data_IF_433896514311
#
_entry.id   IF_433896514311
#
_cell.length_a   1.000
_cell.length_b   1.000
_cell.length_c   1.000
_cell.angle_alpha   90.00
_cell.angle_beta   90.00
_cell.angle_gamma   90.00
#
_symmetry.space_group_name_H-M   'P 1'
#
loop_
_entity.id
_entity.type
_entity.pdbx_description
1 polymer ?
#
# COMPACT_ATOMS: atom_id res chain seq x y z
N UNK A 1 -27.95 28.78 -6.01
CA UNK A 1 -28.06 28.12 -5.14
C UNK A 1 -28.78 28.56 -3.92
N UNK A 2 -29.42 27.48 -4.12
CA UNK A 2 -30.59 27.56 -3.06
C UNK A 2 -30.45 27.47 -1.70
N UNK A 3 -31.58 28.50 -0.95
CA UNK A 3 -31.06 28.80 0.60
C UNK A 3 -31.48 27.15 1.08
N UNK A 4 -32.69 26.16 0.64
CA UNK A 4 -32.56 25.04 1.36
C UNK A 4 -31.79 24.23 0.32
N UNK A 5 -31.02 24.24 0.01
CA UNK A 5 -29.70 23.12 0.22
C UNK A 5 -28.59 23.84 0.89
N UNK A 6 -28.48 24.73 0.97
CA UNK A 6 -27.65 25.59 2.04
C UNK A 6 -27.50 24.89 3.28
N UNK A 7 -28.88 25.14 4.12
CA UNK A 7 -29.16 24.60 4.91
C UNK A 7 -29.27 23.19 5.40
N UNK A 8 -29.34 22.76 3.97
CA UNK A 8 -29.33 20.78 4.09
C UNK A 8 -28.14 20.66 4.43
N UNK A 9 -27.18 20.87 3.71
CA UNK A 9 -25.42 20.78 3.97
C UNK A 9 -25.26 21.21 5.30
N UNK A 10 -25.61 22.62 6.05
CA UNK A 10 -25.20 22.78 7.06
C UNK A 10 -25.74 21.91 8.45
N UNK A 11 -26.57 21.63 7.81
CA UNK A 11 -27.05 19.97 8.63
C UNK A 11 -26.38 19.07 9.18
N UNK A 12 -26.01 18.55 7.56
CA UNK A 12 -25.26 17.59 7.24
C UNK A 12 -24.06 17.51 7.71
N UNK A 13 -23.45 18.87 7.58
CA UNK A 13 -21.56 19.31 8.70
C UNK A 13 -21.90 19.13 9.93
N UNK A 14 -22.82 19.86 10.59
CA UNK A 14 -23.10 19.42 11.69
C UNK A 14 -23.23 17.93 12.58
N UNK A 15 -24.02 16.89 12.11
CA UNK A 15 -24.69 15.87 11.81
C UNK A 15 -23.06 14.85 11.86
N UNK A 16 -22.48 14.96 10.97
CA UNK A 16 -20.35 15.15 10.63
C UNK A 16 -19.93 15.31 11.46
N UNK A 17 -20.37 15.91 12.53
CA UNK A 17 -19.91 16.94 13.91
C UNK A 17 -18.38 17.60 13.34
N UNK A 18 -18.41 18.18 11.96
CA UNK A 18 -17.42 19.28 11.26
C UNK A 18 -17.46 20.59 11.70
N UNK A 19 -18.48 21.24 12.12
CA UNK A 19 -18.84 22.41 12.55
C UNK A 19 -19.92 22.56 13.83
N UNK A 20 -19.84 23.26 14.59
CA UNK A 20 -20.93 23.93 15.72
C UNK A 20 -20.97 24.74 15.65
N UNK A 21 -22.68 25.62 15.73
CA UNK A 21 -22.99 26.76 16.32
C UNK A 21 -22.18 27.18 17.14
N UNK A 22 -21.07 28.80 16.77
CA UNK A 22 -20.71 29.32 18.06
C UNK A 22 -21.40 30.24 19.17
N UNK A 23 -22.57 30.29 18.94
CA UNK A 23 -23.15 30.96 19.73
C UNK A 23 -23.61 32.38 19.34
N UNK A 24 -22.85 32.95 18.06
CA UNK A 24 -22.41 34.13 18.12
C UNK A 24 -23.78 34.54 16.69
N UNK A 25 -24.11 35.60 16.67
CA UNK A 25 -24.74 36.53 15.89
C UNK A 25 -24.51 37.66 14.94
N UNK A 26 -24.71 37.59 14.00
CA UNK A 26 -23.93 38.84 12.88
C UNK A 26 -25.23 39.27 12.34
N UNK A 27 -25.10 40.36 11.73
CA UNK A 27 -25.68 41.15 10.39
C UNK A 27 -26.42 42.27 11.44
N UNK A 28 -27.27 43.37 10.41
CA UNK A 28 -27.54 44.54 11.11
C UNK A 28 -29.00 43.98 12.32
N UNK A 29 -29.44 42.99 11.82
CA UNK A 29 -30.60 42.72 12.74
C UNK A 29 -30.09 40.77 13.44
N UNK A 30 -29.02 40.97 13.46
CA UNK A 30 -28.44 39.88 14.46
C UNK A 30 -28.77 38.62 14.79
N UNK A 31 -29.13 38.16 13.07
CA UNK A 31 -30.09 36.99 12.66
C UNK A 31 -29.22 35.96 12.15
N UNK A 32 -27.57 36.13 11.71
CA UNK A 32 -27.46 35.41 10.74
C UNK A 32 -26.22 34.72 11.66
N UNK A 33 -26.72 32.93 12.21
CA UNK A 33 -25.89 32.19 12.59
C UNK A 33 -24.03 31.92 12.02
N UNK A 34 -23.18 32.21 13.00
CA UNK A 34 -21.72 31.91 13.15
C UNK A 34 -21.52 30.22 13.14
N UNK A 35 -21.13 29.95 12.20
CA UNK A 35 -20.43 28.35 12.79
C UNK A 35 -18.76 28.42 12.91
N UNK A 36 -18.55 27.08 13.85
CA UNK A 36 -17.11 27.43 14.05
C UNK A 36 -16.71 25.79 13.66
N UNK A 37 -15.42 25.46 12.74
CA UNK A 37 -15.35 24.84 12.80
C UNK A 37 -14.51 23.48 14.34
N UNK A 38 -14.81 22.37 13.90
CA UNK A 38 -14.58 21.65 14.75
C UNK A 38 -12.60 20.85 14.92
N UNK A 39 -12.19 20.90 15.62
CA UNK A 39 -10.65 20.41 15.41
C UNK A 39 -9.78 21.18 15.05
N UNK A 40 -9.90 22.39 14.83
CA UNK A 40 -9.30 22.95 13.91
C UNK A 40 -8.81 24.31 14.85
N UNK A 41 -7.93 23.99 15.69
CA UNK A 41 -7.06 25.05 16.33
C UNK A 41 -6.36 26.26 15.91
N UNK A 42 -6.55 27.45 16.24
CA UNK A 42 -5.91 28.41 15.04
C UNK A 42 -4.76 28.87 15.81
N UNK A 43 -3.74 29.52 15.65
CA UNK A 43 -2.56 30.05 15.86
C UNK A 43 -2.49 30.62 16.96
N UNK A 44 -3.59 31.16 17.25
CA UNK A 44 -4.41 31.76 18.26
C UNK A 44 -4.60 31.29 19.98
N UNK A 45 -4.95 29.70 19.74
CA UNK A 45 -5.86 28.72 20.90
C UNK A 45 -4.56 27.86 21.30
N UNK A 46 -3.64 28.04 20.43
CA UNK A 46 -2.17 27.31 21.09
C UNK A 46 -1.43 28.44 22.03
N UNK A 47 -1.93 28.38 23.05
CA UNK A 47 -1.51 29.28 24.37
C UNK A 47 -2.36 29.70 25.11
N UNK A 48 -3.45 29.55 26.17
CA UNK A 48 -2.67 30.73 27.15
C UNK A 48 -2.03 30.84 28.51
N UNK A 49 -1.57 31.66 27.69
CA UNK A 49 -0.54 32.36 29.09
C UNK A 49 -0.74 33.84 29.34
N UNK A 50 -1.92 34.07 30.02
CA UNK A 50 -1.76 35.20 31.21
C UNK A 50 -2.05 36.55 30.39
N UNK A 51 -3.22 37.38 30.72
CA UNK A 51 -3.30 38.87 31.42
C UNK A 51 -2.39 39.76 30.19
N UNK A 52 -2.35 39.85 29.12
CA UNK A 52 -2.26 41.27 28.71
C UNK A 52 -3.44 42.19 28.65
N UNK A 53 -4.21 42.74 29.34
CA UNK A 53 -5.16 43.78 28.82
C UNK A 53 -4.51 44.57 27.70
N UNK A 54 -5.68 44.79 26.59
CA UNK A 54 -5.97 46.01 25.82
C UNK A 54 -5.36 47.38 26.12
N UNK A 55 -4.05 47.60 26.78
CA UNK A 55 -3.86 49.20 27.37
C UNK A 55 -3.99 49.95 25.75
N UNK A 56 -5.28 50.93 25.31
CA UNK A 56 -4.85 52.12 24.50
C UNK A 56 -3.96 53.05 25.11
N UNK A 57 -3.14 53.23 23.90
CA UNK A 57 -2.10 53.97 24.06
C UNK A 57 -2.74 55.16 23.57
N UNK A 58 -3.29 55.73 24.24
CA UNK A 58 -3.09 57.28 23.96
C UNK A 58 -2.02 58.30 24.03
N UNK A 59 -1.90 59.38 23.32
CA UNK A 59 -0.44 60.09 22.86
C UNK A 59 0.04 60.74 23.89
N UNK A 60 0.70 61.15 23.41
CA UNK A 60 1.61 62.53 24.62
C UNK A 60 2.87 62.17 25.57
N UNK A 61 3.58 63.02 25.55
CA UNK A 61 4.38 64.13 25.56
C UNK A 61 5.79 63.42 24.93
N UNK A 62 6.60 64.24 23.84
CA UNK A 62 7.04 65.54 23.82
C UNK A 62 8.59 65.77 24.29
N UNK A 63 9.62 65.43 23.13
CA UNK A 63 10.72 66.33 22.97
C UNK A 63 10.98 67.03 21.24
N UNK A 64 10.32 68.11 20.75
CA UNK A 64 10.39 69.16 20.28
C UNK A 64 11.87 68.85 19.54
N UNK A 65 11.39 69.89 17.52
CA UNK A 65 11.53 70.63 17.11
C UNK A 65 10.23 70.77 16.12
N UNK A 66 10.35 71.91 16.01
CA UNK A 66 9.11 72.39 15.53
C UNK A 66 8.91 73.10 13.89
N UNK A 67 7.86 72.62 13.02
CA UNK A 67 7.45 74.54 12.51
C UNK A 67 5.87 73.85 11.79
N UNK A 68 4.84 74.46 12.42
CA UNK A 68 4.08 75.44 12.32
C UNK A 68 2.73 75.34 11.41
N UNK A 69 1.67 74.78 11.81
CA UNK A 69 0.29 76.03 11.20
C UNK A 69 0.20 75.04 8.99
N UNK A 70 -1.05 74.46 8.72
CA UNK A 70 -2.24 74.40 9.28
C UNK A 70 -2.73 74.53 8.02
N UNK A 71 -3.74 73.93 7.65
CA UNK A 71 -4.69 74.24 6.39
C UNK A 71 -5.00 73.26 5.38
N UNK A 72 -5.91 72.43 5.05
CA UNK A 72 -6.39 71.36 4.34
C UNK A 72 -6.88 72.13 3.51
N UNK A 73 -5.78 72.30 1.96
CA UNK A 73 -6.81 72.71 0.31
C UNK A 73 -7.60 72.11 -0.08
N UNK A 74 -9.14 71.81 0.25
CA UNK A 74 -10.25 71.27 -0.80
C UNK A 74 -9.68 72.13 -2.08
N UNK A 75 -9.26 71.51 -3.18
CA UNK A 75 -9.20 72.07 -4.53
C UNK A 75 -9.50 70.80 -5.72
N UNK A 76 -10.53 70.86 -6.33
CA UNK A 76 -10.97 69.69 -7.28
C UNK A 76 -10.10 69.62 -8.33
N UNK A 77 -10.22 68.58 -9.08
CA UNK A 77 -9.86 68.44 -10.24
C UNK A 77 -10.70 67.03 -10.90
N UNK A 78 -11.78 66.94 -11.07
CA UNK A 78 -12.21 66.30 -12.02
C UNK A 78 -11.45 66.24 -13.12
N UNK A 79 -10.81 65.39 -13.71
CA UNK A 79 -10.44 65.08 -15.40
C UNK A 79 -11.17 63.95 -15.78
N UNK A 80 -12.47 64.47 -16.39
CA UNK A 80 -13.09 63.37 -17.24
C UNK A 80 -12.51 63.12 -18.36
N UNK A 81 -11.52 62.27 -18.74
CA UNK A 81 -10.90 62.23 -20.13
C UNK A 81 -11.95 60.90 -20.98
N UNK A 82 -12.71 61.56 -21.75
CA UNK A 82 -13.06 61.25 -23.12
C UNK A 82 -12.60 60.42 -23.99
N UNK A 83 -11.31 59.74 -23.00
CA UNK A 83 -10.25 59.13 -24.01
C UNK A 83 -10.95 57.33 -23.95
N UNK A 84 -11.29 56.68 -25.07
CA UNK A 84 -11.18 55.20 -24.75
C UNK A 84 -10.03 54.28 -24.65
N UNK A 85 -9.56 53.56 -23.69
CA UNK A 85 -8.86 52.79 -23.22
C UNK A 85 -8.14 52.20 -24.77
N UNK A 86 -7.07 52.15 -24.97
CA UNK A 86 -6.47 51.12 -25.95
C UNK A 86 -6.92 50.24 -26.38
N UNK A 87 -7.63 49.12 -26.93
CA UNK A 87 -7.78 47.75 -27.14
C UNK A 87 -6.41 47.10 -27.39
N UNK A 88 -5.89 46.87 -26.05
CA UNK A 88 -4.60 45.84 -25.91
C UNK A 88 -5.27 44.11 -26.11
N UNK A 89 -4.91 44.38 -27.96
CA UNK A 89 -4.81 42.90 -28.26
C UNK A 89 -3.69 42.28 -27.48
N UNK A 90 -3.90 41.67 -26.25
CA UNK A 90 -3.26 40.91 -25.62
C UNK A 90 -3.45 39.64 -25.73
N UNK A 91 -2.48 39.12 -26.49
CA UNK A 91 -2.38 37.87 -26.83
C UNK A 91 -2.96 36.51 -24.99
N UNK A 92 -3.83 36.67 -24.93
CA UNK A 92 -4.39 35.75 -23.60
C UNK A 92 -3.34 34.46 -23.52
N UNK A 93 -2.75 34.58 -22.56
CA UNK A 93 -1.94 33.30 -22.04
C UNK A 93 -2.76 32.19 -22.47
N UNK A 94 -2.71 31.12 -22.90
CA UNK A 94 -3.02 30.10 -23.58
C UNK A 94 -3.47 28.88 -22.80
N UNK A 95 -3.71 29.03 -21.47
CA UNK A 95 -4.15 28.71 -20.08
C UNK A 95 -5.27 29.08 -19.59
N UNK A 96 -6.13 28.82 -20.81
CA UNK A 96 -7.93 29.05 -20.40
C UNK A 96 -8.35 27.65 -19.64
N UNK A 97 -8.68 28.15 -18.23
CA UNK A 97 -9.55 26.63 -17.39
C UNK A 97 -9.82 25.57 -18.28
N UNK A 98 -8.74 24.71 -18.61
CA UNK A 98 -9.22 23.20 -19.33
C UNK A 98 -9.89 22.51 -18.14
N UNK A 99 -11.11 22.54 -18.30
CA UNK A 99 -11.73 21.27 -17.45
C UNK A 99 -11.43 20.31 -18.12
N UNK A 100 -10.86 19.50 -17.32
CA UNK A 100 -10.51 18.24 -17.81
C UNK A 100 -11.70 17.42 -17.68
N UNK A 101 -11.63 16.50 -19.46
CA UNK A 101 -13.13 15.29 -18.93
C UNK A 101 -12.95 15.10 -18.31
N UNK A 102 -13.84 14.53 -17.77
CA UNK A 102 -14.80 13.84 -16.92
C UNK A 102 -14.21 12.27 -16.77
N UNK A 103 -13.09 11.81 -16.96
CA UNK A 103 -12.84 10.80 -16.99
C UNK A 103 -12.16 10.78 -15.76
N UNK A 104 -13.05 10.31 -14.75
CA UNK A 104 -12.07 9.77 -13.35
C UNK A 104 -11.69 8.43 -13.38
N UNK A 105 -10.33 8.48 -12.71
CA UNK A 105 -9.89 7.44 -12.84
C UNK A 105 -10.37 6.92 -11.52
N UNK A 106 -10.67 5.47 -10.98
CA UNK A 106 -11.04 5.20 -10.38
C UNK A 106 -10.68 5.03 -8.86
N UNK A 107 -9.66 5.96 -8.81
CA UNK A 107 -8.65 6.70 -7.91
C UNK A 107 -9.25 7.91 -6.60
N UNK A 108 -10.04 8.80 -7.86
CA UNK A 108 -10.87 10.19 -6.85
C UNK A 108 -11.99 10.07 -6.13
N UNK A 109 -12.58 8.52 -5.29
CA UNK A 109 -13.40 8.59 -4.66
C UNK A 109 -12.89 8.66 -3.62
N UNK A 110 -11.66 8.86 -2.88
CA UNK A 110 -11.58 8.74 -1.30
C UNK A 110 -10.40 9.93 -1.41
N UNK A 111 -11.13 10.58 -0.80
CA UNK A 111 -10.15 12.37 -0.25
C UNK A 111 -9.75 12.05 1.07
N UNK A 112 -9.59 10.92 1.47
CA UNK A 112 -8.93 10.49 3.09
C UNK A 112 -8.25 9.52 3.05
N UNK A 113 -8.12 8.86 1.83
CA UNK A 113 -7.14 8.04 2.08
C UNK A 113 -4.94 8.47 2.07
N UNK A 114 -4.28 8.51 2.97
CA UNK A 114 -2.95 8.43 2.35
C UNK A 114 -2.34 8.19 1.42
N UNK A 115 -3.41 6.69 0.70
CA UNK A 115 -3.06 5.67 -0.08
C UNK A 115 -2.83 6.47 -1.79
N UNK A 116 -1.93 7.34 -2.69
CA UNK A 116 -2.18 7.84 -3.93
C UNK A 116 -1.21 6.58 -4.59
N UNK A 117 -1.90 6.10 -5.58
CA UNK A 117 -1.59 4.92 -6.22
C UNK A 117 -0.73 5.44 -7.51
N UNK A 118 -0.90 7.30 -7.82
CA UNK A 118 0.33 7.61 -8.99
C UNK A 118 1.61 7.70 -8.57
N UNK A 119 1.37 8.27 -6.88
CA UNK A 119 2.73 8.42 -5.54
C UNK A 119 3.17 6.77 -5.82
N UNK A 120 2.65 6.18 -5.39
CA UNK A 120 3.05 4.46 -5.28
C UNK A 120 3.33 4.00 -6.51
N UNK A 121 2.92 3.86 -7.23
CA UNK A 121 3.43 3.79 -9.24
C UNK A 121 4.69 4.52 -9.04
N UNK A 122 5.24 5.35 -8.98
CA UNK A 122 5.90 6.37 -8.76
C UNK A 122 7.10 5.81 -7.90
N UNK A 123 7.14 5.73 -6.69
CA UNK A 123 7.89 4.95 -6.00
C UNK A 123 8.14 3.30 -6.01
N UNK A 124 7.44 2.33 -6.66
CA UNK A 124 8.14 1.50 -6.72
C UNK A 124 8.75 1.06 -8.39
N UNK A 125 7.83 2.31 -9.45
CA UNK A 125 8.92 2.65 -10.46
C UNK A 125 10.51 2.77 -10.24
N UNK A 126 10.55 3.64 -8.97
CA UNK A 126 11.45 4.22 -9.00
C UNK A 126 12.52 2.83 -8.03
N UNK A 127 11.85 2.08 -7.12
CA UNK A 127 12.81 1.27 -6.35
C UNK A 127 13.23 -0.33 -7.68
N UNK A 128 12.02 -1.12 -8.66
CA UNK A 128 12.27 -1.92 -9.45
C UNK A 128 10.89 -1.56 -10.59
N UNK A 129 12.41 -1.17 -11.59
CA UNK A 129 11.49 -0.70 -13.06
C UNK A 129 11.13 -2.28 -13.80
N UNK A 130 11.38 -3.16 -13.53
CA UNK A 130 10.32 -4.28 -13.56
C UNK A 130 9.16 -4.92 -13.20
N UNK A 131 8.89 -3.94 -12.66
CA UNK A 131 7.33 -4.55 -11.79
C UNK A 131 6.00 -3.77 -12.16
N UNK A 132 5.31 -4.42 -12.95
CA UNK A 132 4.10 -4.14 -13.53
C UNK A 132 3.18 -3.33 -12.29
N UNK A 133 3.07 -1.99 -12.29
CA UNK A 133 2.09 -2.09 -10.79
C UNK A 133 0.71 -2.44 -11.17
N UNK A 134 0.32 -2.30 -12.51
CA UNK A 134 -1.04 -3.00 -12.87
C UNK A 134 -1.62 -3.84 -12.34
N UNK A 135 -0.57 -4.88 -13.09
CA UNK A 135 -0.98 -6.45 -12.14
C UNK A 135 -0.53 -6.20 -10.73
N UNK A 136 0.23 -5.55 -10.38
CA UNK A 136 0.46 -5.34 -9.02
C UNK A 136 -1.02 -5.32 -7.68
N UNK A 137 -1.57 -3.96 -8.14
CA UNK A 137 -2.79 -3.86 -7.40
C UNK A 137 -3.75 -5.21 -7.62
N UNK A 138 -3.44 -5.77 -8.98
CA UNK A 138 -5.05 -6.70 -9.06
C UNK A 138 -4.72 -7.86 -8.51
N UNK A 139 -3.12 -8.55 -7.84
CA UNK A 139 -3.04 -9.87 -7.18
C UNK A 139 -4.23 -9.81 -5.85
N UNK A 140 -4.57 -10.65 -5.81
CA UNK A 140 -5.25 -11.52 -4.63
C UNK A 140 -5.01 -11.05 -3.35
N UNK A 141 -3.82 -10.73 -3.48
CA UNK A 141 -3.12 -10.87 -1.55
C UNK A 141 -2.75 -9.11 -1.82
N UNK A 142 -3.49 -8.07 -2.37
CA UNK A 142 -2.95 -7.28 -2.42
C UNK A 142 -3.45 -6.03 -1.35
N UNK A 143 -4.44 -6.34 -1.02
CA UNK A 143 -5.93 -5.99 -0.14
C UNK A 143 -5.56 -6.38 0.65
N UNK A 144 -4.80 -7.64 1.24
CA UNK A 144 -4.80 -8.18 2.55
C UNK A 144 -3.08 -7.69 3.10
N UNK A 145 -2.73 -7.00 2.53
CA UNK A 145 -1.20 -6.75 2.71
C UNK A 145 -1.50 -5.10 3.09
N UNK A 146 -2.57 -4.55 2.21
CA UNK A 146 -2.63 -3.32 2.67
C UNK A 146 -3.51 -2.85 3.60
N UNK A 147 -4.24 -3.91 4.27
CA UNK A 147 -4.91 -3.91 5.82
C UNK A 147 -3.80 -4.43 6.44
N UNK A 148 -3.07 -5.27 6.03
CA UNK A 148 -2.02 -5.20 7.17
C UNK A 148 -0.83 -4.06 7.41
N UNK A 149 -0.37 -3.55 6.48
CA UNK A 149 0.44 -2.27 6.98
C UNK A 149 -0.28 -1.15 7.57
N UNK A 150 -1.79 -0.84 7.26
CA UNK A 150 -2.73 -0.08 7.94
C UNK A 150 -2.56 -0.36 9.64
N UNK A 151 -2.94 -1.71 10.24
CA UNK A 151 -3.36 -2.06 11.40
C UNK A 151 -1.85 -2.02 12.27
N UNK A 152 -0.69 -2.15 11.16
CA UNK A 152 0.67 -1.63 11.72
C UNK A 152 1.47 -0.85 11.67
N UNK A 153 0.91 0.35 11.44
CA UNK A 153 0.84 1.53 11.23
C UNK A 153 0.03 2.71 12.13
N UNK A 154 -1.11 2.09 12.36
CA UNK A 154 -2.25 2.69 12.80
C UNK A 154 -1.72 3.99 14.20
N UNK A 155 -0.89 3.05 14.83
CA UNK A 155 -0.62 3.81 16.30
C UNK A 155 0.76 5.01 15.48
N UNK A 156 0.91 4.65 14.58
CA UNK A 156 2.61 5.88 14.24
C UNK A 156 1.73 6.91 13.44
N UNK A 157 2.05 7.71 13.79
CA UNK A 157 1.95 9.44 13.25
C UNK A 157 3.11 9.63 12.35
N UNK A 158 2.99 8.56 11.44
CA UNK A 158 3.34 9.27 9.66
C UNK A 158 2.73 10.06 9.66
N UNK A 159 3.50 11.04 8.49
CA UNK A 159 3.00 11.47 7.05
C UNK A 159 2.63 10.70 5.79
N UNK A 160 1.94 10.71 5.39
CA UNK A 160 1.17 10.29 4.38
C UNK A 160 2.03 10.16 3.07
N UNK A 161 3.56 10.66 2.93
CA UNK A 161 4.51 10.84 1.83
C UNK A 161 5.25 9.68 2.25
N UNK A 162 5.73 9.63 3.67
CA UNK A 162 6.34 8.60 4.53
C UNK A 162 5.29 7.13 4.05
N UNK A 163 4.25 7.04 4.88
CA UNK A 163 3.73 5.70 4.45
C UNK A 163 3.86 5.25 2.97
N UNK A 164 3.26 6.52 2.15
CA UNK A 164 3.64 5.35 0.68
C UNK A 164 4.69 5.32 0.04
N UNK A 165 6.15 5.49 1.04
CA UNK A 165 7.15 5.13 0.50
C UNK A 165 7.65 3.55 1.12
N UNK A 166 6.98 3.64 2.33
CA UNK A 166 6.81 2.16 3.81
C UNK A 166 6.31 1.28 3.02
N UNK A 167 5.07 1.72 2.30
CA UNK A 167 4.08 0.54 1.67
C UNK A 167 4.38 0.31 0.38
N UNK A 168 5.33 1.32 -0.49
CA UNK A 168 6.55 0.41 -1.64
C UNK A 168 6.91 -0.79 -1.25
N UNK A 169 8.39 -0.29 -0.09
CA UNK A 169 9.15 -1.47 0.15
C UNK A 169 8.22 -2.98 0.86
N UNK A 170 7.26 -2.52 1.46
CA UNK A 170 6.38 -3.51 1.95
C UNK A 170 5.77 -4.37 0.73
N UNK A 171 5.00 -4.10 -0.13
CA UNK A 171 4.68 -4.16 -1.37
C UNK A 171 5.53 -5.59 -2.35
N UNK A 172 6.99 -4.93 -2.34
CA UNK A 172 8.23 -5.94 -2.93
C UNK A 172 8.25 -6.17 -2.08
N UNK A 173 8.25 -6.73 -0.50
CA UNK A 173 8.59 -7.54 0.15
C UNK A 173 7.89 -8.65 -0.42
N UNK A 174 6.32 -8.15 0.14
CA UNK A 174 5.57 -8.83 0.02
C UNK A 174 5.38 -9.85 -1.56
N UNK A 175 5.35 -9.43 -2.33
CA UNK A 175 5.73 -9.91 -3.95
C UNK A 175 6.51 -10.90 -3.80
N UNK A 176 7.77 -10.60 -3.41
CA UNK A 176 9.14 -11.64 -3.23
C UNK A 176 8.30 -12.72 -2.70
N UNK A 177 7.58 -12.57 -1.29
CA UNK A 177 7.05 -13.63 -0.46
C UNK A 177 6.01 -14.58 -0.82
N UNK A 178 5.33 -13.71 -1.97
CA UNK A 178 4.20 -14.75 -2.66
C UNK A 178 4.75 -15.58 -3.67
N UNK A 179 5.69 -14.88 -4.38
CA UNK A 179 6.43 -15.51 -5.75
C UNK A 179 7.08 -16.85 -4.86
N UNK A 180 7.98 -16.51 -4.09
CA UNK A 180 8.32 -18.05 -3.17
C UNK A 180 7.61 -18.99 -2.92
N UNK A 181 6.18 -18.76 -2.01
CA UNK A 181 5.23 -19.34 -1.92
C UNK A 181 4.73 -20.59 -3.05
N UNK A 182 4.41 -19.55 -4.36
CA UNK A 182 4.06 -20.31 -5.37
C UNK A 182 4.89 -21.09 -5.99
N UNK A 183 6.54 -20.83 -6.38
CA UNK A 183 7.50 -21.39 -6.36
C UNK A 183 7.95 -22.35 -5.67
N UNK A 184 7.28 -22.68 -4.16
CA UNK A 184 7.44 -23.38 -3.14
C UNK A 184 6.46 -24.74 -3.27
N UNK A 185 4.76 -24.08 -4.41
CA UNK A 185 3.60 -24.87 -3.96
C UNK A 185 3.76 -25.71 -5.46
N UNK A 186 4.40 -25.21 -6.32
CA UNK A 186 4.59 -25.26 -7.75
C UNK A 186 5.62 -26.56 -7.63
N UNK A 187 6.67 -26.28 -7.17
CA UNK A 187 7.68 -27.71 -6.97
C UNK A 187 7.01 -28.38 -6.03
N UNK A 188 6.58 -28.28 -4.73
CA UNK A 188 5.72 -29.23 -4.01
C UNK A 188 4.37 -30.12 -5.07
N UNK A 189 3.86 -29.48 -6.30
CA UNK A 189 3.10 -29.82 -6.72
C UNK A 189 3.53 -30.88 -8.06
N UNK A 190 5.11 -30.20 -8.48
CA UNK A 190 5.71 -31.51 -9.39
C UNK A 190 5.97 -32.63 -8.29
N UNK A 191 6.19 -32.74 -7.02
CA UNK A 191 6.41 -33.34 -6.11
C UNK A 191 5.47 -34.48 -6.02
N UNK A 192 3.97 -33.79 -6.00
CA UNK A 192 2.78 -34.24 -5.17
C UNK A 192 1.75 -34.34 -6.65
N UNK A 193 1.80 -34.03 -7.56
CA UNK A 193 1.19 -34.58 -8.93
C UNK A 193 1.33 -35.84 -9.74
N UNK A 194 0.37 -36.26 -9.82
CA UNK A 194 -0.13 -37.51 -10.64
C UNK A 194 1.05 -37.84 -11.35
N UNK A 195 1.43 -39.00 -10.42
CA UNK A 195 2.43 -39.62 -11.51
C UNK A 195 1.45 -40.35 -12.46
N UNK A 196 1.58 -39.74 -13.78
CA UNK A 196 0.92 -40.36 -15.24
C UNK A 196 1.83 -41.30 -15.60
N UNK A 197 1.04 -42.69 -15.12
CA UNK A 197 1.54 -43.96 -15.76
C UNK A 197 3.49 -44.20 -16.06
N UNK A 198 4.00 -44.07 -14.30
CA UNK A 198 5.25 -44.42 -14.59
C UNK A 198 5.28 -45.50 -13.17
N UNK A 199 5.23 -46.71 -13.82
CA UNK A 199 5.38 -48.07 -12.81
C UNK A 199 6.20 -47.88 -12.26
N UNK A 200 6.95 -47.11 -11.53
CA UNK A 200 8.20 -46.69 -10.51
C UNK A 200 8.27 -45.92 -9.11
N UNK A 201 9.33 -46.62 -8.75
CA UNK A 201 9.28 -45.85 -7.24
C UNK A 201 10.19 -44.35 -7.42
N UNK A 202 9.63 -43.36 -6.65
CA UNK A 202 10.40 -42.33 -6.56
C UNK A 202 11.84 -42.55 -5.96
N UNK A 203 12.85 -41.33 -6.49
CA UNK A 203 13.78 -41.48 -5.70
C UNK A 203 14.19 -41.55 -4.11
N UNK A 204 13.10 -40.70 -3.47
CA UNK A 204 13.15 -40.73 -2.04
C UNK A 204 12.45 -42.52 -2.08
N UNK A 205 11.93 -42.68 -2.44
CA UNK A 205 11.84 -44.33 -2.26
C UNK A 205 12.40 -45.21 -2.51
N UNK A 206 13.32 -45.23 -3.36
CA UNK A 206 14.62 -46.03 -3.93
C UNK A 206 15.37 -45.85 -2.80
N UNK A 207 16.19 -44.69 -2.17
CA UNK A 207 17.04 -44.61 -1.23
C UNK A 207 16.55 -45.34 -0.17
N UNK A 208 15.70 -45.30 0.71
CA UNK A 208 14.58 -46.33 1.50
C UNK A 208 14.87 -47.09 1.85
N UNK A 209 14.56 -47.97 -0.01
CA UNK A 209 14.51 -49.34 0.20
C UNK A 209 15.49 -49.70 -0.34
N UNK A 210 16.49 -49.10 -0.52
CA UNK A 210 18.02 -49.82 -1.16
C UNK A 210 18.56 -50.19 0.41
N UNK A 211 18.70 -48.92 1.23
CA UNK A 211 18.38 -49.10 3.31
C UNK A 211 18.04 -49.85 3.47
N UNK A 212 17.14 -50.54 3.76
CA UNK A 212 16.37 -51.65 3.48
C UNK A 212 16.51 -52.62 3.16
N UNK A 213 16.84 -52.85 1.95
CA UNK A 213 17.50 -54.59 1.27
C UNK A 213 18.97 -54.31 1.45
N UNK A 214 19.53 -53.34 1.51
CA UNK A 214 21.22 -53.76 2.19
C UNK A 214 21.08 -54.51 3.51
N UNK A 215 20.39 -54.32 4.24
CA UNK A 215 20.42 -54.52 5.74
C UNK A 215 19.61 -56.03 5.40
N UNK A 216 18.73 -56.71 4.45
CA UNK A 216 18.32 -57.49 4.51
C UNK A 216 19.04 -59.20 4.09
N UNK A 217 19.19 -60.16 5.39
CA UNK A 217 19.97 -61.07 5.34
C UNK A 217 20.29 -61.95 4.07
N UNK A 218 18.68 -62.48 3.43
CA UNK A 218 18.69 -63.24 1.77
C UNK A 218 19.39 -62.30 0.75
N UNK A 219 18.98 -61.16 0.87
CA UNK A 219 19.35 -60.21 -0.09
C UNK A 219 20.76 -60.27 -0.11
N UNK A 220 21.68 -59.01 0.91
CA UNK A 220 22.80 -59.00 0.91
C UNK A 220 23.60 -60.41 1.28
N UNK A 221 22.70 -61.37 1.55
CA UNK A 221 23.99 -62.40 1.00
C UNK A 221 24.18 -62.90 -0.48
N UNK A 222 23.08 -62.58 -1.20
CA UNK A 222 23.36 -62.79 -2.93
C UNK A 222 24.27 -61.61 -3.21
N UNK A 223 23.45 -60.52 -2.91
CA UNK A 223 24.30 -59.52 -3.29
C UNK A 223 25.06 -58.49 -2.92
N UNK A 224 25.81 -58.84 -1.86
CA UNK A 224 26.67 -58.15 -1.27
C UNK A 224 28.19 -58.93 -1.47
N UNK A 225 28.84 -57.68 -2.24
CA UNK A 225 31.04 -57.94 -2.80
C UNK A 225 30.89 -58.04 -1.24
N UNK A 226 31.95 -59.05 -1.05
CA UNK A 226 33.23 -59.46 0.13
C UNK A 226 33.81 -57.48 0.47
N UNK A 227 33.63 -57.45 1.55
CA UNK A 227 34.67 -56.22 2.16
C UNK A 227 33.52 -55.21 2.04
N UNK A 228 32.35 -55.30 1.48
CA UNK A 228 31.09 -53.52 1.19
C UNK A 228 30.56 -53.35 2.71
N UNK A 229 30.63 -52.15 2.70
CA UNK A 229 29.73 -51.74 4.03
C UNK A 229 28.41 -51.99 4.15
N UNK A 230 27.30 -51.67 4.28
CA UNK A 230 25.88 -51.91 4.63
C UNK A 230 25.45 -50.27 3.63
N UNK A 231 25.89 -49.19 3.89
CA UNK A 231 26.12 -48.13 3.35
C UNK A 231 26.59 -47.86 1.63
N UNK A 232 27.54 -48.34 1.39
CA UNK A 232 28.20 -48.66 -0.25
C UNK A 232 27.19 -49.87 -0.49
N UNK A 233 26.54 -50.97 -0.29
CA UNK A 233 25.84 -51.77 -0.81
C UNK A 233 24.20 -51.19 -0.91
N UNK A 234 23.86 -49.91 0.08
CA UNK A 234 22.48 -49.38 -0.33
C UNK A 234 22.91 -48.46 -1.37
N UNK A 235 23.75 -48.23 -1.49
CA UNK A 235 23.99 -47.17 -2.53
C UNK A 235 23.83 -47.53 -3.81
N UNK A 236 24.72 -48.69 -3.99
CA UNK A 236 24.83 -49.41 -5.46
C UNK A 236 23.48 -49.92 -5.34
N UNK A 237 22.65 -50.54 -4.48
CA UNK A 237 21.70 -50.96 -5.19
C UNK A 237 20.33 -49.78 -5.51
N UNK A 238 20.57 -48.33 -4.65
CA UNK A 238 19.95 -47.60 -4.99
C UNK A 238 20.31 -47.03 -6.62
N UNK A 239 21.42 -47.17 -7.20
CA UNK A 239 21.42 -46.94 -8.29
C UNK A 239 20.63 -48.06 -9.60
N UNK A 240 20.78 -49.12 -8.77
CA UNK A 240 20.35 -50.45 -10.07
C UNK A 240 18.63 -49.96 -9.58
N UNK A 241 18.15 -50.01 -8.79
CA UNK A 241 16.86 -49.75 -8.12
C UNK A 241 16.39 -48.33 -9.33
N UNK A 242 16.78 -47.20 -9.60
CA UNK A 242 16.82 -46.43 -10.29
C UNK A 242 15.95 -47.23 -11.85
N UNK A 243 16.39 -48.56 -12.63
CA UNK A 243 16.38 -48.95 -13.66
C UNK A 243 14.77 -49.98 -13.48
N UNK A 244 13.65 -49.02 -14.10
CA UNK A 244 13.02 -50.28 -13.75
C UNK A 244 12.58 -51.36 -13.95
N UNK A 245 13.24 -51.99 -15.40
CA UNK A 245 13.53 -53.74 -15.14
C UNK A 245 14.12 -54.33 -13.80
N UNK A 246 14.87 -53.40 -13.06
CA UNK A 246 15.87 -54.13 -12.38
C UNK A 246 14.80 -53.98 -11.15
N UNK A 247 13.94 -53.26 -10.83
CA UNK A 247 12.49 -52.90 -9.66
C UNK A 247 11.50 -54.18 -9.70
N UNK A 248 11.55 -54.43 -11.18
CA UNK A 248 10.92 -56.06 -11.54
C UNK A 248 11.37 -56.90 -11.13
N UNK A 249 12.73 -57.22 -11.32
CA UNK A 249 13.54 -58.62 -11.11
C UNK A 249 13.54 -58.60 -9.43
N UNK A 250 13.62 -57.69 -8.46
CA UNK A 250 13.64 -57.42 -7.24
C UNK A 250 12.48 -57.31 -6.73
N UNK A 251 11.21 -57.44 -7.32
CA UNK A 251 9.86 -57.47 -6.67
C UNK A 251 9.39 -58.22 -5.31
N UNK A 252 9.76 -59.14 -5.52
CA UNK A 252 9.54 -59.66 -4.22
C UNK A 252 10.53 -59.32 -3.40
N UNK A 253 11.53 -59.31 -3.11
CA UNK A 253 12.17 -58.50 -1.82
C UNK A 253 11.92 -57.26 -1.69
N UNK A 254 11.43 -56.20 -2.28
CA UNK A 254 10.73 -55.29 -2.22
C UNK A 254 9.49 -55.48 -1.90
N UNK A 255 8.40 -56.21 -1.95
CA UNK A 255 7.10 -56.65 -1.34
C UNK A 255 7.80 -56.91 0.32
N UNK A 256 8.92 -57.80 0.78
CA UNK A 256 9.23 -58.15 1.74
C UNK A 256 9.63 -56.89 2.63
N UNK A 257 10.42 -55.65 2.47
CA UNK A 257 11.01 -54.64 2.73
C UNK A 257 9.52 -53.95 2.70
N UNK A 258 8.40 -54.02 2.34
CA UNK A 258 6.93 -53.29 2.27
C UNK A 258 6.79 -52.42 1.37
N UNK A 259 7.26 -52.94 0.01
CA UNK A 259 6.69 -51.82 -1.07
C UNK A 259 5.35 -52.43 -1.32
N UNK A 260 4.10 -51.57 -1.16
CA UNK A 260 2.88 -52.30 -1.92
C UNK A 260 2.45 -51.62 -3.31
N UNK A 261 2.36 -52.87 -4.15
CA UNK A 261 1.91 -52.30 -5.86
C UNK A 261 0.41 -52.03 -5.81
N UNK A 262 0.30 -50.24 -5.45
CA UNK A 262 -1.05 -49.87 -5.78
C UNK A 262 -1.40 -50.32 -7.34
N UNK A 263 -2.20 -51.24 -7.25
CA UNK A 263 -2.51 -51.90 -8.41
C UNK A 263 -2.92 -53.43 -8.82
N UNK A 264 -2.70 -54.29 -7.52
CA UNK A 264 -3.54 -55.86 -7.51
C UNK A 264 -4.34 -56.23 -6.54
N UNK A 265 -5.59 -55.29 -6.21
CA UNK A 265 -6.27 -56.03 -5.48
C UNK A 265 -6.44 -57.39 -6.24
N UNK A 266 -6.31 -58.47 -5.27
CA UNK A 266 -6.89 -59.49 -5.40
C UNK A 266 -8.38 -60.31 -5.14
#
# INVERSE_FOLDING_TARGET
MDRKTIFKVIAELIEDGLIEDSGKREGSTKQVIVYRLKGVTGREEAGEIKNKQYQKRNSSKDENNSTKNGTVPKTEQYHFSGQRVPFFHGNSTKNGTQNLSMNLSLESKNKKSWLCLKKLREEIFLSDKSVDFDQLVMESWYHRELRAFELNNASKNLCDDLLIFHFADWLLNAKAKYEHRQKASQLAKQFSGEQKSSTGLSQKQIAVFADKLSKHPEFASKYAEGNESFEQLAARIAIKLADPAQQQKWMSYLIQVGFQQKGAAA
#
